data_IF_165450606594
#
_entry.id   IF_165450606594
#
_cell.length_a   1.000
_cell.length_b   1.000
_cell.length_c   1.000
_cell.angle_alpha   90.00
_cell.angle_beta   90.00
_cell.angle_gamma   90.00
#
_symmetry.space_group_name_H-M   'P 1'
#
loop_
_entity.id
_entity.type
_entity.pdbx_description
1 polymer ?
#
# COMPACT_ATOMS: atom_id res chain seq x y z
N UNK A 1 19.13 -5.99 -10.22
CA UNK A 1 18.07 -6.57 -9.38
C UNK A 1 17.03 -5.33 -8.60
N UNK A 2 15.58 -5.36 -10.23
CA UNK A 2 14.58 -5.87 -9.82
C UNK A 2 13.65 -5.69 -8.96
N UNK A 3 12.73 -4.52 -9.12
CA UNK A 3 11.07 -4.39 -8.52
C UNK A 3 10.79 -5.66 -7.58
N UNK A 4 10.57 -5.70 -6.65
CA UNK A 4 10.17 -6.91 -5.34
C UNK A 4 8.79 -6.60 -5.52
N UNK A 5 7.75 -7.36 -5.37
CA UNK A 5 6.06 -7.16 -4.97
C UNK A 5 6.05 -7.93 -4.28
N UNK A 6 5.89 -7.30 -2.93
CA UNK A 6 5.44 -8.49 -2.00
C UNK A 6 4.12 -8.24 -1.20
N UNK A 7 3.40 -9.51 -0.53
CA UNK A 7 2.23 -9.31 0.11
C UNK A 7 1.70 -9.79 1.35
N UNK A 8 1.62 -9.09 2.33
CA UNK A 8 1.94 -9.07 3.89
C UNK A 8 0.65 -9.49 4.37
N UNK A 9 0.80 -9.76 5.06
CA UNK A 9 -0.76 -9.89 6.10
C UNK A 9 -0.79 -9.29 7.17
N UNK A 10 -1.10 -7.97 8.15
CA UNK A 10 -1.14 -7.64 9.85
C UNK A 10 -0.52 -6.77 9.75
N UNK A 11 -0.44 -6.32 10.63
CA UNK A 11 0.97 -5.07 10.96
C UNK A 11 2.24 -5.29 11.31
N UNK A 12 2.60 -6.91 12.16
CA UNK A 12 4.06 -7.20 12.59
C UNK A 12 4.85 -7.45 11.47
N UNK A 13 4.19 -8.72 9.92
CA UNK A 13 4.45 -8.75 9.04
C UNK A 13 5.17 -7.45 8.21
N UNK A 14 3.99 -6.42 7.67
CA UNK A 14 4.05 -5.45 7.48
C UNK A 14 5.77 -4.43 7.77
N UNK A 15 5.37 -4.55 9.24
CA UNK A 15 6.89 -3.74 10.00
C UNK A 15 8.33 -4.29 9.63
N UNK A 16 8.32 -5.88 9.87
CA UNK A 16 9.43 -6.74 9.52
C UNK A 16 9.76 -6.78 8.24
N UNK A 17 8.97 -6.80 7.45
CA UNK A 17 8.89 -6.65 5.85
C UNK A 17 10.15 -5.55 5.52
N UNK A 18 9.21 -4.15 5.74
CA UNK A 18 9.77 -2.67 5.96
C UNK A 18 11.55 -2.92 6.29
N UNK A 19 11.94 -3.22 7.20
CA UNK A 19 13.03 -3.20 8.37
C UNK A 19 14.00 -4.29 7.42
N UNK A 20 13.34 -5.39 6.77
CA UNK A 20 14.29 -6.20 5.72
C UNK A 20 14.39 -5.77 4.12
N UNK A 21 13.88 -4.34 4.42
CA UNK A 21 14.02 -4.19 2.52
C UNK A 21 14.54 -2.60 2.97
N UNK A 22 15.13 -2.17 4.24
CA UNK A 22 15.42 -0.71 4.84
C UNK A 22 16.88 -0.76 3.65
N UNK A 23 16.95 0.73 3.35
CA UNK A 23 17.77 1.21 2.30
C UNK A 23 17.44 0.89 0.76
N UNK A 24 16.15 0.76 0.43
CA UNK A 24 15.91 0.80 -0.92
C UNK A 24 14.39 1.99 -1.13
N UNK A 25 13.67 2.01 -2.01
CA UNK A 25 12.48 2.53 -1.86
C UNK A 25 10.98 1.78 -1.76
N UNK A 26 10.44 2.12 -0.43
CA UNK A 26 9.51 0.65 0.02
C UNK A 26 8.16 2.08 0.05
N UNK A 27 7.55 0.95 -0.95
CA UNK A 27 6.07 1.61 -1.05
C UNK A 27 4.69 0.64 -0.52
N UNK A 28 3.81 0.83 0.64
CA UNK A 28 3.12 -0.20 1.11
C UNK A 28 1.72 0.84 0.80
N UNK A 29 0.90 -0.31 0.01
CA UNK A 29 -0.46 -0.11 -0.33
C UNK A 29 -1.20 -1.03 0.87
N UNK A 30 -2.15 -0.38 1.50
CA UNK A 30 -2.86 -0.51 2.76
C UNK A 30 -4.07 -0.90 2.51
N UNK A 31 -4.67 -2.12 2.28
CA UNK A 31 -6.27 -2.72 1.51
C UNK A 31 -6.53 -3.60 2.54
N UNK A 32 -7.95 -3.69 2.25
CA UNK A 32 -8.85 -4.56 3.14
C UNK A 32 -8.81 -6.05 2.69
N UNK A 33 -8.46 -6.85 3.96
CA UNK A 33 -8.44 -8.25 3.50
C UNK A 33 -9.46 -8.58 2.19
N UNK A 34 -8.88 -9.76 1.95
CA UNK A 34 -9.56 -10.70 0.43
C UNK A 34 -10.70 -11.77 1.29
N UNK A 35 -11.82 -11.48 1.37
CA UNK A 35 -12.94 -12.73 1.82
C UNK A 35 -12.55 -13.99 0.88
N UNK A 36 -13.04 -15.07 1.36
CA UNK A 36 -12.97 -16.28 1.09
C UNK A 36 -12.70 -16.65 -0.70
N UNK A 37 -13.72 -15.78 -1.45
CA UNK A 37 -13.69 -15.17 -2.97
C UNK A 37 -13.07 -14.47 -3.56
N UNK A 38 -11.75 -13.85 -2.86
CA UNK A 38 -10.63 -13.42 -3.37
C UNK A 38 -10.92 -11.85 -3.28
N UNK A 39 -11.72 -11.27 -2.98
CA UNK A 39 -12.41 -9.94 -3.19
C UNK A 39 -12.33 -9.74 -1.99
N UNK A 40 -11.79 -8.05 -1.73
CA UNK A 40 -11.62 -7.15 -1.08
C UNK A 40 -13.08 -6.75 -0.42
N UNK A 41 -13.35 -6.63 0.92
CA UNK A 41 -14.63 -6.61 1.32
C UNK A 41 -14.79 -4.95 1.23
N UNK A 42 -14.02 -3.98 0.92
CA UNK A 42 -14.06 -2.49 0.36
C UNK A 42 -13.94 -2.43 -1.23
N UNK A 43 -14.77 -1.90 -1.32
CA UNK A 43 -15.47 -1.78 -2.91
C UNK A 43 -14.42 -0.81 -3.58
N UNK A 44 -14.27 0.58 -3.20
CA UNK A 44 -12.83 1.09 -3.59
C UNK A 44 -11.19 0.31 -3.92
N UNK A 45 -11.17 -0.40 -2.75
CA UNK A 45 -10.12 -1.30 -2.79
C UNK A 45 -9.93 -2.24 -4.25
N UNK A 46 -11.02 -2.59 -4.56
CA UNK A 46 -11.29 -3.32 -5.79
C UNK A 46 -11.36 -2.48 -6.70
N UNK A 47 -11.71 -1.54 -7.00
CA UNK A 47 -11.41 -0.80 -7.70
C UNK A 47 -10.44 0.02 -8.40
N UNK A 48 -9.59 0.37 -6.88
CA UNK A 48 -8.09 0.88 -7.02
C UNK A 48 -7.40 -0.31 -7.62
N UNK A 49 -7.60 -1.84 -7.20
CA UNK A 49 -5.87 -2.55 -7.38
C UNK A 49 -5.44 -2.68 -8.94
N UNK A 50 -6.62 -3.02 -10.44
CA UNK A 50 -6.31 -2.92 -11.28
C UNK A 50 -5.53 -1.47 -11.99
N UNK A 51 -5.61 -0.23 -11.41
CA UNK A 51 -5.05 0.81 -11.91
C UNK A 51 -3.87 1.05 -11.15
N UNK A 52 -3.51 0.51 -9.33
CA UNK A 52 -2.34 0.62 -9.33
C UNK A 52 -1.49 -0.66 -10.14
N UNK A 53 -2.20 -1.93 -9.59
CA UNK A 53 -1.28 -3.22 -10.73
C UNK A 53 -0.69 -2.21 -12.25
N UNK A 54 -1.62 -1.68 -13.19
CA UNK A 54 -0.86 -1.10 -14.02
C UNK A 54 -0.42 -0.16 -14.05
N UNK A 55 -0.22 1.03 -13.48
CA UNK A 55 0.78 1.95 -12.92
C UNK A 55 1.88 1.60 -12.38
N UNK A 56 2.42 0.44 -11.29
CA UNK A 56 3.24 -0.65 -10.77
C UNK A 56 3.85 -1.06 -12.21
N UNK A 57 2.90 -1.67 -12.84
CA UNK A 57 3.74 -3.00 -14.21
C UNK A 57 4.51 -1.67 -15.47
N UNK A 58 3.78 -0.51 -15.32
CA UNK A 58 4.25 0.82 -16.44
C UNK A 58 5.27 1.75 -15.87
N UNK A 59 5.63 1.31 -14.44
CA UNK A 59 6.53 2.43 -14.30
C UNK A 59 6.97 1.97 -12.99
N UNK A 60 6.96 1.44 -12.22
CA UNK A 60 7.75 0.55 -10.51
C UNK A 60 8.49 -0.26 -11.45
N UNK A 61 8.33 -1.24 -12.14
CA UNK A 61 9.00 -2.16 -12.96
C UNK A 61 10.82 -1.47 -13.46
N UNK A 62 10.28 -0.24 -14.09
CA UNK A 62 11.50 0.28 -14.81
C UNK A 62 12.33 0.32 -13.75
N UNK A 63 12.00 0.72 -12.79
CA UNK A 63 12.95 1.36 -11.26
C UNK A 63 13.64 0.51 -11.10
N UNK A 64 15.10 0.92 -10.24
CA UNK A 64 15.63 -0.14 -9.33
C UNK A 64 15.79 -0.08 -8.09
N UNK A 65 15.78 -1.10 -7.16
CA UNK A 65 15.91 -0.48 -5.96
C UNK A 65 14.48 -0.39 -5.60
N UNK A 66 13.00 -0.49 -5.91
CA UNK A 66 12.03 -0.61 -5.54
C UNK A 66 11.63 -1.52 -4.49
N UNK A 67 10.75 -1.65 -3.50
CA UNK A 67 10.06 -2.85 -3.02
C UNK A 67 8.36 -2.30 -2.97
N UNK A 68 7.53 -2.69 -3.31
CA UNK A 68 5.89 -2.88 -3.45
C UNK A 68 5.95 -4.03 -2.35
N UNK A 69 5.15 -3.12 -1.32
CA UNK A 69 4.27 -4.13 -0.52
C UNK A 69 2.42 -3.51 -0.09
N UNK A 70 1.83 -4.85 -0.70
CA UNK A 70 0.61 -4.61 -0.12
C UNK A 70 0.35 -5.55 0.85
N UNK A 71 0.01 -5.05 1.70
CA UNK A 71 -0.48 -5.08 3.08
C UNK A 71 -2.16 -5.09 3.21
N UNK A 72 -2.18 -6.33 3.74
CA UNK A 72 -3.86 -6.41 3.61
C UNK A 72 -4.37 -6.05 5.54
N UNK A 73 -5.07 -4.75 5.78
CA UNK A 73 -5.28 -4.53 6.98
C UNK A 73 -6.04 -5.72 8.09
N UNK A 74 -6.57 -6.40 7.54
CA UNK A 74 -7.81 -7.75 8.40
C UNK A 74 -9.02 -7.31 7.74
N UNK A 75 -10.00 -8.10 8.46
CA UNK A 75 -11.40 -7.92 7.93
C UNK A 75 -11.61 -6.64 8.76
N UNK A 76 -13.30 -6.42 8.05
CA UNK A 76 -14.14 -5.29 8.39
C UNK A 76 -13.91 -4.85 9.63
N UNK A 77 -14.40 -5.79 10.66
CA UNK A 77 -14.44 -6.23 12.13
C UNK A 77 -13.15 -5.01 12.67
N UNK A 78 -11.93 -5.60 12.03
CA UNK A 78 -10.37 -5.44 12.64
C UNK A 78 -9.69 -3.72 12.21
N UNK A 79 -10.37 -3.58 11.09
CA UNK A 79 -9.89 -2.39 10.11
C UNK A 79 -10.87 -1.13 11.17
N UNK A 80 -12.09 -1.48 11.20
CA UNK A 80 -13.26 -0.48 12.12
C UNK A 80 -12.73 0.17 13.25
N UNK A 81 -11.56 -0.92 14.38
CA UNK A 81 -11.57 -0.94 15.30
C UNK A 81 -10.97 0.45 16.06
N UNK A 82 -10.93 1.69 16.78
CA UNK A 82 -9.65 2.37 16.67
C UNK A 82 -8.77 1.80 17.13
N UNK A 83 -8.70 0.82 18.02
CA UNK A 83 -7.32 0.47 18.87
C UNK A 83 -6.35 -0.28 17.49
N UNK A 84 -6.78 -0.27 16.09
CA UNK A 84 -6.10 -0.56 15.13
C UNK A 84 -4.81 -0.13 15.20
N UNK A 85 -4.05 -0.86 15.19
CA UNK A 85 -2.39 -0.36 14.98
C UNK A 85 -1.91 0.44 13.88
N UNK A 86 -2.67 0.17 12.38
CA UNK A 86 -2.63 0.83 11.73
C UNK A 86 -3.09 1.96 11.74
N UNK A 87 -4.18 2.56 12.71
CA UNK A 87 -4.61 3.66 13.21
C UNK A 87 -3.86 4.61 13.86
N UNK A 88 -3.16 4.32 14.53
CA UNK A 88 -2.62 4.43 15.92
C UNK A 88 -1.43 4.67 15.67
N UNK A 89 -0.40 4.16 14.52
CA UNK A 89 0.96 3.98 13.96
C UNK A 89 1.09 5.71 13.45
N UNK A 90 1.98 6.35 14.25
CA UNK A 90 2.32 7.51 14.07
C UNK A 90 2.85 7.70 12.52
N UNK A 91 3.65 6.64 11.84
CA UNK A 91 4.45 6.48 10.68
C UNK A 91 3.47 6.27 9.76
N UNK A 92 2.41 5.28 9.69
CA UNK A 92 1.50 4.56 8.73
C UNK A 92 0.64 5.36 9.24
N UNK A 93 -0.24 6.21 10.29
CA UNK A 93 -1.75 7.28 10.41
C UNK A 93 -2.81 6.87 9.56
N UNK A 94 -2.78 5.36 9.23
CA UNK A 94 -4.13 5.32 7.98
C UNK A 94 -5.29 5.59 8.60
N UNK A 95 -5.81 6.58 7.87
CA UNK A 95 -7.14 6.54 8.22
C UNK A 95 -8.66 5.89 7.21
N UNK A 96 -8.18 5.91 6.45
CA UNK A 96 -9.05 5.17 4.94
C UNK A 96 -8.29 3.96 4.49
N UNK A 97 -8.87 3.39 3.77
CA UNK A 97 -8.70 2.24 2.69
C UNK A 97 -9.26 2.78 1.61
N UNK A 98 -8.74 2.27 0.06
CA UNK A 98 -7.24 2.10 -0.09
C UNK A 98 -6.34 3.50 0.44
N UNK A 99 -5.15 3.07 1.21
CA UNK A 99 -4.00 4.12 1.26
C UNK A 99 -2.30 3.85 0.43
N UNK A 100 -2.10 4.44 -0.06
CA UNK A 100 -0.56 4.11 -0.55
C UNK A 100 0.38 4.80 0.23
N UNK A 101 1.66 4.48 0.68
CA UNK A 101 2.40 5.26 1.51
C UNK A 101 3.96 4.87 0.74
N UNK A 102 4.68 5.82 0.52
CA UNK A 102 6.24 5.66 0.39
C UNK A 102 6.98 5.37 1.78
N UNK A 103 7.60 4.51 2.19
CA UNK A 103 8.16 4.97 3.44
C UNK A 103 9.70 5.34 3.67
N UNK A 104 9.88 6.54 4.41
CA UNK A 104 10.79 7.30 4.79
C UNK A 104 10.92 8.75 3.84
N UNK A 105 9.58 8.90 3.32
CA UNK A 105 9.28 10.17 2.64
C UNK A 105 7.91 10.73 3.36
N UNK A 106 8.59 11.74 4.43
CA UNK A 106 7.53 12.53 5.10
C UNK A 106 6.15 12.91 4.19
N UNK A 107 4.72 12.38 4.21
CA UNK A 107 3.59 13.55 3.42
C UNK A 107 3.96 12.71 2.51
N UNK A 108 4.26 11.89 1.47
CA UNK A 108 3.67 11.03 0.30
C UNK A 108 3.01 9.76 0.78
N UNK A 109 1.71 9.96 0.25
CA UNK A 109 0.65 9.39 0.99
C UNK A 109 -0.44 9.56 -0.44
N UNK A 110 -1.17 8.41 -0.94
CA UNK A 110 -2.13 8.71 -1.95
C UNK A 110 -3.56 8.07 -1.14
N UNK A 111 -4.95 8.77 -1.01
CA UNK A 111 -5.26 8.07 -0.73
C UNK A 111 -7.11 7.56 -1.25
N UNK A 112 -7.57 6.76 -1.23
CA UNK A 112 -9.48 6.26 -2.10
C UNK A 112 -9.03 6.36 -3.54
N UNK A 113 -9.95 7.70 -3.74
CA UNK A 113 -10.18 8.21 -5.24
C UNK A 113 -8.75 8.57 -5.88
N UNK A 114 -7.79 8.92 -5.02
CA UNK A 114 -6.10 9.04 -5.55
C UNK A 114 -5.58 8.10 -6.44
N UNK A 115 -5.96 7.05 -5.54
CA UNK A 115 -5.46 5.40 -6.41
C UNK A 115 -5.88 4.64 -7.50
N UNK A 116 -7.59 5.98 -7.94
CA UNK A 116 -7.99 5.32 -9.12
C UNK A 116 -7.54 6.70 -10.35
N UNK A 117 -6.78 7.66 -9.94
CA UNK A 117 -6.00 8.18 -11.12
C UNK A 117 -4.96 7.68 -10.90
N UNK A 118 -4.75 7.54 -12.57
CA UNK A 118 -3.31 6.75 -12.94
C UNK A 118 -2.13 8.12 -13.11
N UNK A 119 -2.26 9.31 -13.45
CA UNK A 119 -1.31 10.17 -13.30
C UNK A 119 -0.96 10.84 -11.77
N UNK A 120 -1.95 10.95 -10.65
CA UNK A 120 -1.12 10.58 -9.50
C UNK A 120 -0.59 9.58 -9.11
N UNK A 121 -0.87 8.49 -9.57
CA UNK A 121 0.03 7.36 -9.29
C UNK A 121 1.96 7.53 -9.66
N UNK A 122 1.60 8.01 -10.99
CA UNK A 122 2.77 8.23 -11.83
C UNK A 122 3.44 9.10 -11.51
N UNK A 123 2.85 10.24 -10.88
CA UNK A 123 3.61 11.40 -10.19
C UNK A 123 4.31 10.89 -8.73
N UNK A 124 3.14 10.14 -8.04
CA UNK A 124 3.74 9.12 -6.77
C UNK A 124 4.84 8.51 -6.87
N UNK A 125 5.07 7.82 -7.68
CA UNK A 125 6.14 7.16 -8.32
C UNK A 125 7.70 7.89 -8.48
N UNK A 126 7.46 9.01 -9.13
CA UNK A 126 8.64 9.56 -10.08
C UNK A 126 8.48 10.86 -9.63
N UNK A 127 7.96 11.34 -8.72
CA UNK A 127 7.73 12.97 -8.35
C UNK A 127 9.29 12.29 -6.75
N UNK A 128 10.38 12.95 -7.54
CA UNK A 128 11.78 13.46 -6.93
C UNK A 128 12.16 14.44 -5.96
#
# INVERSE_FOLDING_TARGET
>A
MTFSNLIVNGYDELKKTILSNKGRRIFVLFTGSKNSDGVSWCPDCVEAEPVIEEAIEKDLTKEENVTFITCFVGERAYWKDMENPFRKDDEFKVNCIPTLIEIGVKGKRLTEEQLQNMVLLNEFFFDE
#
